data_IF_553314092651
#
_entry.id   IF_553314092651
#
_cell.length_a   1.000
_cell.length_b   1.000
_cell.length_c   1.000
_cell.angle_alpha   90.00
_cell.angle_beta   90.00
_cell.angle_gamma   90.00
#
_symmetry.space_group_name_H-M   'P 1'
#
loop_
_entity.id
_entity.type
_entity.pdbx_description
1 polymer ?
#
# COMPACT_ATOMS: atom_id res chain seq x y z
N UNK A 1 -5.37 -6.56 -5.78
CA UNK A 1 -4.49 -7.36 -6.75
C UNK A 1 -3.90 -8.16 -5.91
N UNK A 2 -3.28 -8.10 -5.16
CA UNK A 2 -2.06 -9.26 -5.19
C UNK A 2 -3.01 -10.38 -4.07
N UNK A 3 -4.25 -9.74 -3.45
CA UNK A 3 -4.96 -10.68 -2.91
C UNK A 3 -5.86 -11.49 -3.73
N UNK A 4 -5.99 -11.26 -4.87
CA UNK A 4 -7.14 -12.28 -5.40
C UNK A 4 -6.26 -13.30 -6.55
N UNK A 5 -4.72 -12.72 -6.36
CA UNK A 5 -3.67 -13.05 -7.28
C UNK A 5 -3.38 -14.80 -6.37
N UNK A 6 -3.40 -14.59 -5.41
CA UNK A 6 -3.01 -15.33 -4.09
C UNK A 6 -4.44 -16.50 -3.77
N UNK A 7 -5.44 -15.77 -3.95
CA UNK A 7 -6.96 -16.53 -3.37
C UNK A 7 -8.02 -17.24 -4.38
N UNK A 8 -7.46 -16.18 -5.84
CA UNK A 8 -8.99 -16.38 -6.50
C UNK A 8 -9.91 -17.89 -6.99
N UNK A 9 -8.91 -18.93 -6.56
CA UNK A 9 -9.48 -20.48 -6.36
C UNK A 9 -10.10 -20.58 -5.53
N UNK A 10 -10.03 -19.69 -4.27
CA UNK A 10 -10.81 -20.62 -3.07
C UNK A 10 -11.59 -19.26 -2.65
N UNK A 11 -12.31 -17.93 -3.24
CA UNK A 11 -13.06 -17.22 -3.37
C UNK A 11 -14.44 -17.31 -3.69
N UNK A 12 -15.72 -17.22 -3.00
CA UNK A 12 -16.67 -17.36 -3.63
C UNK A 12 -16.89 -15.74 -4.77
N UNK A 13 -17.94 -16.67 -5.48
CA UNK A 13 -18.11 -15.24 -6.41
C UNK A 13 -18.28 -14.19 -6.03
N UNK A 14 -19.21 -13.47 -4.66
CA UNK A 14 -19.51 -12.65 -4.14
C UNK A 14 -18.19 -11.73 -3.60
N UNK A 15 -16.93 -12.61 -2.98
CA UNK A 15 -15.99 -11.50 -2.51
C UNK A 15 -14.88 -11.54 -3.63
N UNK A 16 -15.09 -12.23 -4.97
CA UNK A 16 -14.41 -11.95 -5.71
C UNK A 16 -14.93 -11.15 -6.95
N UNK A 17 -16.38 -10.54 -6.71
CA UNK A 17 -16.84 -9.30 -7.75
C UNK A 17 -16.41 -8.15 -6.68
N UNK A 18 -16.60 -8.20 -4.92
CA UNK A 18 -15.97 -7.40 -4.51
C UNK A 18 -14.66 -6.97 -4.45
N UNK A 19 -13.64 -7.46 -4.37
CA UNK A 19 -12.91 -7.38 -4.85
C UNK A 19 -12.32 -6.46 -6.28
N UNK A 20 -13.08 -7.19 -7.20
CA UNK A 20 -13.07 -6.08 -8.68
C UNK A 20 -13.65 -4.81 -8.91
N UNK A 21 -14.36 -4.64 -7.81
CA UNK A 21 -15.00 -3.40 -7.19
C UNK A 21 -14.16 -2.35 -6.76
N UNK A 22 -13.35 -2.91 -5.89
CA UNK A 22 -12.64 -2.44 -4.88
C UNK A 22 -11.23 -1.99 -5.52
N UNK A 23 -11.00 -2.89 -6.73
CA UNK A 23 -9.57 -2.61 -6.99
C UNK A 23 -10.23 -1.19 -8.45
N UNK A 24 -11.25 -1.28 -9.07
CA UNK A 24 -11.75 0.01 -9.97
C UNK A 24 -12.15 1.12 -9.24
N UNK A 25 -12.76 1.02 -7.95
CA UNK A 25 -12.81 2.31 -7.54
C UNK A 25 -11.35 2.72 -6.95
N UNK A 26 -10.56 2.04 -6.56
CA UNK A 26 -9.28 2.46 -5.87
C UNK A 26 -8.49 2.88 -6.92
N UNK A 27 -8.12 2.22 -8.49
CA UNK A 27 -7.93 2.88 -9.51
C UNK A 27 -8.65 4.19 -10.11
N UNK A 28 -10.21 4.05 -10.25
CA UNK A 28 -10.14 5.58 -10.72
C UNK A 28 -9.95 6.63 -9.79
N UNK A 29 -9.95 6.30 -8.15
CA UNK A 29 -9.66 7.62 -7.23
C UNK A 29 -8.05 7.82 -8.06
N UNK A 30 -6.94 6.71 -8.41
CA UNK A 30 -5.75 6.97 -8.48
C UNK A 30 -5.90 7.99 -10.33
N UNK A 31 -6.43 7.34 -10.86
CA UNK A 31 -6.45 8.31 -12.08
C UNK A 31 -7.16 9.88 -12.19
N UNK A 32 -7.82 10.25 -11.53
CA UNK A 32 -8.38 11.27 -10.88
C UNK A 32 -6.92 12.11 -10.07
N UNK A 33 -6.81 11.67 -9.26
CA UNK A 33 -5.64 12.39 -8.41
C UNK A 33 -3.93 12.59 -8.81
N UNK A 34 -4.08 11.45 -9.82
CA UNK A 34 -2.45 11.54 -10.67
C UNK A 34 -2.60 12.71 -11.67
N UNK A 35 -3.11 13.59 -12.15
CA UNK A 35 -3.75 14.92 -12.85
C UNK A 35 -3.08 16.03 -11.74
N UNK A 36 -3.67 15.56 -10.61
CA UNK A 36 -3.69 16.86 -9.65
C UNK A 36 -2.44 16.71 -9.01
N UNK A 37 -1.60 15.69 -8.83
CA UNK A 37 -0.43 15.81 -8.59
C UNK A 37 0.51 16.18 -9.85
N UNK A 38 0.52 15.81 -10.96
CA UNK A 38 1.09 16.48 -12.45
C UNK A 38 0.81 18.27 -11.85
N UNK A 39 0.11 18.50 -11.89
CA UNK A 39 -0.17 19.96 -11.64
C UNK A 39 0.60 20.49 -10.42
N UNK A 40 0.80 19.78 -9.02
CA UNK A 40 1.32 20.06 -8.11
C UNK A 40 2.93 20.26 -8.35
N UNK A 41 3.52 19.04 -9.59
CA UNK A 41 4.41 19.09 -9.60
C UNK A 41 5.02 20.36 -10.24
N UNK A 42 4.36 20.85 -11.28
CA UNK A 42 4.41 22.43 -11.76
C UNK A 42 4.50 23.45 -11.22
N UNK A 43 3.66 23.51 -9.97
CA UNK A 43 3.58 24.61 -9.31
C UNK A 43 4.69 24.36 -8.28
N UNK A 44 5.61 23.31 -8.00
CA UNK A 44 6.85 23.27 -6.90
C UNK A 44 8.08 23.73 -7.60
N UNK A 45 8.24 23.60 -9.04
CA UNK A 45 8.85 24.11 -9.98
C UNK A 45 8.72 25.70 -10.35
N UNK A 46 7.52 25.82 -10.13
CA UNK A 46 7.82 27.88 -10.42
C UNK A 46 7.74 28.30 -8.85
N UNK A 47 7.58 27.59 -8.26
CA UNK A 47 7.66 28.41 -6.69
C UNK A 47 5.92 28.33 -5.75
N UNK A 48 5.24 28.77 -6.78
CA UNK A 48 4.19 28.68 -6.22
C UNK A 48 2.42 28.57 -7.04
N UNK A 49 1.73 28.65 -6.96
CA UNK A 49 -0.09 27.69 -6.94
C UNK A 49 -0.30 28.26 -8.64
N UNK A 50 -0.47 29.63 -8.48
CA UNK A 50 -0.58 29.79 -10.17
C UNK A 50 0.16 29.33 -11.45
N UNK A 51 2.10 28.47 -10.93
CA UNK A 51 2.44 28.24 -11.83
C UNK A 51 1.98 26.47 -12.21
N UNK A 52 1.55 25.99 -11.37
CA UNK A 52 0.55 24.67 -11.53
C UNK A 52 0.06 24.55 -12.88
N UNK A 53 -0.57 26.30 -13.74
CA UNK A 53 -1.61 25.80 -14.39
C UNK A 53 -0.23 27.22 -15.84
N UNK A 54 0.88 27.26 -15.41
CA UNK A 54 1.90 27.91 -16.34
C UNK A 54 2.36 26.92 -17.51
N UNK A 55 1.53 27.19 -18.90
CA UNK A 55 2.11 26.53 -20.04
C UNK A 55 3.67 25.70 -19.99
N UNK A 56 4.61 27.05 -19.31
CA UNK A 56 5.97 26.69 -19.38
C UNK A 56 6.45 25.74 -18.24
N UNK A 57 6.07 25.86 -17.05
CA UNK A 57 5.69 25.27 -15.70
C UNK A 57 4.98 23.74 -16.16
N UNK A 58 4.06 23.78 -17.07
CA UNK A 58 3.42 22.26 -17.69
C UNK A 58 4.71 21.48 -18.29
N UNK A 59 5.33 22.48 -19.21
CA UNK A 59 6.11 22.07 -20.06
C UNK A 59 7.28 21.46 -19.68
N UNK A 60 7.83 22.26 -18.77
CA UNK A 60 8.96 21.14 -17.58
C UNK A 60 9.00 20.36 -16.79
N UNK A 61 7.48 20.07 -16.34
CA UNK A 61 7.05 19.01 -15.50
C UNK A 61 7.24 17.82 -16.74
N UNK A 62 6.60 17.94 -17.19
CA UNK A 62 6.27 16.85 -18.46
C UNK A 62 7.87 15.83 -18.98
N UNK A 63 9.24 17.08 -18.79
CA UNK A 63 10.65 16.70 -18.76
C UNK A 63 11.41 16.39 -17.61
N UNK A 64 10.72 16.76 -16.42
CA UNK A 64 11.20 16.37 -15.11
C UNK A 64 10.96 14.98 -14.37
N UNK A 65 11.93 14.67 -13.34
CA UNK A 65 11.73 13.11 -13.31
C UNK A 65 10.34 12.68 -12.07
N UNK A 66 9.99 14.09 -11.29
CA UNK A 66 9.12 13.89 -10.95
C UNK A 66 7.56 13.94 -11.56
N UNK A 67 7.57 14.57 -13.02
CA UNK A 67 6.23 14.58 -13.54
C UNK A 67 6.69 13.61 -14.22
N UNK A 68 7.51 12.60 -14.85
CA UNK A 68 7.48 10.94 -15.89
C UNK A 68 7.19 10.47 -14.32
N UNK A 69 7.33 10.29 -13.15
CA UNK A 69 6.73 9.27 -12.54
C UNK A 69 5.51 9.31 -11.87
N UNK A 70 4.83 10.42 -12.04
CA UNK A 70 3.32 10.76 -11.95
C UNK A 70 2.76 10.24 -13.60
N UNK A 71 3.35 10.41 -14.76
CA UNK A 71 2.95 10.17 -15.93
C UNK A 71 2.99 8.04 -15.81
N UNK A 72 4.01 7.91 -15.83
CA UNK A 72 3.99 6.34 -15.01
C UNK A 72 2.78 6.00 -14.12
N UNK A 73 2.69 6.26 -13.14
CA UNK A 73 1.45 6.28 -12.27
C UNK A 73 0.25 6.12 -12.65
N UNK A 74 -0.08 7.34 -13.49
CA UNK A 74 -1.36 7.58 -14.65
C UNK A 74 -1.57 6.42 -15.40
N UNK A 75 -0.37 5.62 -16.10
CA UNK A 75 -0.44 4.95 -17.03
C UNK A 75 -0.65 3.58 -16.08
N UNK A 76 -0.09 3.48 -14.83
CA UNK A 76 -0.56 2.41 -13.88
C UNK A 76 -1.90 2.19 -13.33
N UNK A 77 -2.78 3.14 -13.28
CA UNK A 77 -3.62 3.26 -12.72
C UNK A 77 -5.25 3.22 -14.20
N UNK A 78 -4.73 3.79 -14.99
CA UNK A 78 -5.10 3.07 -16.54
C UNK A 78 -5.26 2.12 -16.76
N UNK A 79 -4.57 1.42 -16.87
CA UNK A 79 -4.30 -0.18 -17.11
C UNK A 79 -4.69 -1.04 -16.16
N UNK A 80 -5.35 -0.93 -14.89
CA UNK A 80 -5.77 -1.00 -13.70
C UNK A 80 -6.83 -0.81 -13.63
N UNK A 81 -7.67 0.28 -13.94
CA UNK A 81 -9.13 0.28 -14.07
C UNK A 81 -9.36 -0.17 -15.68
N UNK A 82 -8.38 -0.07 -16.63
CA UNK A 82 -9.47 -0.81 -18.12
C UNK A 82 -9.50 -2.32 -17.82
N UNK A 83 -8.80 -2.94 -17.29
CA UNK A 83 -8.43 -4.30 -17.04
C UNK A 83 -9.73 -4.78 -15.91
N UNK A 84 -9.62 -4.11 -14.97
CA UNK A 84 -10.99 -4.12 -14.18
C UNK A 84 -12.59 -4.18 -14.48
N UNK A 85 -12.26 -3.56 -15.66
CA UNK A 85 -13.99 -2.84 -15.80
C UNK A 85 -14.13 -4.09 -17.49
N UNK A 86 -13.28 -3.80 -18.05
CA UNK A 86 -12.98 -4.61 -19.77
C UNK A 86 -12.58 -5.88 -19.38
N UNK A 87 -11.84 -6.67 -18.81
CA UNK A 87 -11.24 -7.98 -18.74
C UNK A 87 -11.18 -8.51 -17.39
N UNK A 88 -12.29 -8.96 -16.68
CA UNK A 88 -12.05 -9.31 -15.45
C UNK A 88 -11.32 -10.82 -15.26
N UNK A 89 -11.08 -12.00 -16.23
CA UNK A 89 -11.04 -13.12 -16.55
C UNK A 89 -10.57 -13.17 -16.70
N UNK A 90 -9.26 -12.84 -18.02
CA UNK A 90 -8.35 -13.54 -19.11
C UNK A 90 -6.82 -13.02 -19.07
N UNK A 91 -6.68 -11.70 -18.34
CA UNK A 91 -5.68 -10.72 -18.93
C UNK A 91 -5.05 -10.58 -17.92
N UNK A 92 -4.16 -11.40 -16.67
CA UNK A 92 -3.71 -11.01 -15.60
C UNK A 92 -2.36 -10.28 -15.80
N UNK A 93 -1.27 -10.48 -17.06
CA UNK A 93 -0.16 -9.40 -17.54
C UNK A 93 -0.67 -8.11 -17.58
N UNK A 94 -2.05 -7.31 -18.22
CA UNK A 94 -2.24 -5.91 -17.82
C UNK A 94 -2.46 -5.85 -16.58
N UNK A 95 -3.00 -6.04 -15.36
CA UNK A 95 -3.00 -5.65 -13.98
C UNK A 95 -1.19 -5.99 -13.72
N UNK A 96 -1.39 -7.07 -13.84
CA UNK A 96 0.77 -7.22 -13.10
C UNK A 96 1.09 -6.15 -13.84
N UNK A 97 1.21 -5.41 -15.28
CA UNK A 97 1.85 -4.52 -15.79
C UNK A 97 1.57 -2.78 -14.94
N UNK A 98 0.27 -2.88 -14.72
CA UNK A 98 -0.24 -1.69 -14.08
C UNK A 98 0.14 -1.75 -12.89
N UNK A 99 0.06 -2.62 -12.02
CA UNK A 99 0.96 -2.80 -10.96
C UNK A 99 1.96 -2.39 -10.86
N UNK A 100 3.03 -2.94 -11.40
CA UNK A 100 4.80 -2.56 -12.18
C UNK A 100 4.23 -1.12 -12.11
N UNK A 101 3.72 -0.51 -13.52
CA UNK A 101 4.25 1.11 -13.24
C UNK A 101 3.89 1.51 -12.21
N UNK A 102 3.05 1.39 -10.84
CA UNK A 102 2.12 2.03 -10.11
C UNK A 102 3.62 1.87 -8.55
N UNK A 103 4.09 0.88 -8.45
CA UNK A 103 5.38 0.53 -7.82
C UNK A 103 6.42 0.98 -8.59
N UNK A 104 6.66 0.89 -9.50
CA UNK A 104 8.28 1.74 -10.32
C UNK A 104 7.72 3.64 -10.03
N UNK A 105 6.56 3.90 -9.90
CA UNK A 105 6.15 5.20 -9.87
C UNK A 105 7.13 5.83 -8.52
N UNK A 106 6.77 5.14 -7.66
CA UNK A 106 7.33 5.37 -6.23
C UNK A 106 9.02 5.66 -6.44
N UNK A 107 9.61 4.75 -7.49
CA UNK A 107 10.98 4.74 -6.83
C UNK A 107 11.88 5.52 -8.26
N UNK A 108 11.38 6.11 -8.72
CA UNK A 108 11.91 7.29 -10.04
C UNK A 108 12.48 8.59 -8.99
N UNK A 109 11.43 9.00 -8.42
CA UNK A 109 11.91 10.01 -7.82
C UNK A 109 11.77 10.70 -5.83
N UNK A 110 12.17 11.33 -5.60
CA UNK A 110 12.10 11.89 -4.17
C UNK A 110 13.18 10.49 -3.56
N UNK A 111 12.92 10.68 -2.13
CA UNK A 111 13.98 9.98 -1.23
C UNK A 111 14.65 8.91 -1.64
N UNK A 112 13.40 7.82 -2.41
CA UNK A 112 13.96 6.94 -3.29
C UNK A 112 15.05 6.95 -3.82
N UNK A 113 16.02 7.86 -4.54
CA UNK A 113 17.03 8.65 -5.19
C UNK A 113 18.22 8.38 -4.38
N UNK A 114 18.19 8.81 -3.54
CA UNK A 114 19.38 8.76 -2.09
C UNK A 114 20.41 8.06 -2.83
N UNK A 115 20.35 6.97 -2.10
CA UNK A 115 21.37 5.62 -2.55
C UNK A 115 21.26 5.14 -3.64
N UNK A 116 20.38 5.67 -4.96
CA UNK A 116 20.42 5.22 -6.31
C UNK A 116 19.83 3.68 -6.17
N UNK A 117 20.40 3.05 -7.20
CA UNK A 117 19.70 1.68 -7.09
C UNK A 117 18.50 0.45 -5.87
N UNK A 118 19.70 0.53 -4.58
CA UNK A 118 19.53 -0.11 -3.32
C UNK A 118 18.36 0.07 -3.21
N UNK A 119 18.35 1.82 -2.73
CA UNK A 119 17.18 2.54 -2.19
C UNK A 119 16.02 1.98 -3.11
N UNK A 120 16.02 2.50 -4.34
CA UNK A 120 14.92 2.15 -5.59
C UNK A 120 14.42 0.83 -5.37
N UNK A 121 15.14 -0.30 -5.01
CA UNK A 121 14.46 -1.32 -5.34
C UNK A 121 14.18 -1.52 -3.63
N UNK A 122 14.39 -1.27 -2.29
CA UNK A 122 14.01 -1.13 -1.35
C UNK A 122 12.35 -1.04 -1.16
N UNK A 123 12.53 0.55 -2.05
CA UNK A 123 10.71 1.65 -1.76
C UNK A 123 9.93 0.44 -2.35
N UNK A 124 10.53 -0.28 -3.97
CA UNK A 124 9.96 -1.07 -4.33
C UNK A 124 9.10 -2.35 -3.62
N UNK A 125 10.22 -3.15 -2.72
CA UNK A 125 9.84 -4.14 -2.17
C UNK A 125 8.96 -3.94 -0.86
N UNK A 126 9.12 -2.56 -0.08
CA UNK A 126 8.49 -2.28 1.05
C UNK A 126 6.90 -1.96 0.41
N UNK A 127 6.55 -1.47 -0.71
CA UNK A 127 5.22 -0.99 -1.34
C UNK A 127 4.49 -2.33 -2.01
N UNK A 128 5.34 -3.40 -2.24
CA UNK A 128 4.88 -4.93 -2.54
C UNK A 128 4.38 -5.03 -1.24
N UNK A 129 5.23 -5.38 -0.06
CA UNK A 129 4.75 -6.19 0.92
C UNK A 129 3.35 -4.99 1.85
N UNK A 130 3.32 -4.38 1.39
CA UNK A 130 2.01 -3.13 2.18
C UNK A 130 0.71 -3.59 1.18
N UNK A 131 1.09 -3.30 -0.06
CA UNK A 131 -0.24 -3.52 -1.08
C UNK A 131 -0.50 -5.06 -0.93
N UNK A 132 0.42 -5.90 -0.26
CA UNK A 132 0.60 -7.58 -0.25
C UNK A 132 -0.98 -7.44 1.13
N UNK A 133 -0.44 -6.67 2.49
CA UNK A 133 -1.08 -6.84 3.72
C UNK A 133 -2.34 -5.79 3.85
N UNK A 134 -1.76 -4.33 3.69
CA UNK A 134 -2.87 -3.26 3.58
C UNK A 134 -4.48 -3.88 2.66
N UNK A 135 -3.66 -4.29 1.39
CA UNK A 135 -4.87 -5.03 0.22
C UNK A 135 -5.40 -5.63 0.62
N UNK A 136 -4.82 -6.89 1.82
CA UNK A 136 -5.97 -7.80 1.96
C UNK A 136 -7.22 -7.66 3.23
N UNK A 137 -7.01 -6.58 3.65
CA UNK A 137 -8.14 -6.47 5.24
C UNK A 137 -9.31 -6.00 4.47
N UNK A 138 -9.64 -4.56 3.31
CA UNK A 138 -10.93 -5.36 2.81
C UNK A 138 -11.83 -6.26 2.48
N UNK A 139 -10.93 -7.09 1.52
CA UNK A 139 -11.65 -8.47 1.72
C UNK A 139 -12.14 -9.47 2.30
N UNK A 140 -10.86 -10.16 3.46
CA UNK A 140 -10.91 -10.41 4.33
C UNK A 140 -11.98 -10.05 4.91
N UNK A 141 -12.07 -8.51 5.74
CA UNK A 141 -13.42 -8.03 6.22
C UNK A 141 -14.53 -8.83 5.53
N UNK A 142 -14.90 -8.20 3.97
CA UNK A 142 -15.87 -8.74 3.59
C UNK A 142 -16.22 -9.98 3.97
N UNK A 143 -15.23 -10.86 3.41
CA UNK A 143 -15.05 -12.47 3.87
C UNK A 143 -16.13 -12.77 5.11
N UNK A 144 -15.53 -12.20 6.40
CA UNK A 144 -16.46 -12.38 7.79
C UNK A 144 -17.27 -11.83 7.45
N UNK A 145 -18.47 -11.61 6.82
CA UNK A 145 -20.09 -10.96 6.54
C UNK A 145 -20.84 -11.98 5.67
N UNK A 146 -19.97 -12.49 4.52
CA UNK A 146 -20.58 -13.24 3.53
C UNK A 146 -20.48 -14.55 3.41
N UNK A 147 -19.22 -15.20 4.21
CA UNK A 147 -18.63 -16.56 4.08
C UNK A 147 -18.37 -17.08 5.74
N UNK A 148 -19.52 -16.77 6.21
CA UNK A 148 -19.61 -16.99 7.86
C UNK A 148 -19.66 -18.60 7.90
N UNK A 149 -20.51 -19.39 7.05
CA UNK A 149 -20.77 -20.44 7.54
C UNK A 149 -20.06 -21.87 6.09
N UNK A 150 -19.04 -20.70 5.92
CA UNK A 150 -18.34 -21.74 4.31
C UNK A 150 -16.92 -21.73 4.95
N UNK A 151 -16.20 -23.14 5.25
CA UNK A 151 -14.82 -23.47 5.22
C UNK A 151 -14.14 -22.34 4.63
N UNK A 152 -14.32 -22.34 3.57
CA UNK A 152 -13.89 -20.91 2.93
C UNK A 152 -13.20 -20.03 3.91
N UNK A 153 -14.15 -19.26 4.66
CA UNK A 153 -12.90 -18.50 5.19
C UNK A 153 -12.04 -18.58 6.19
N UNK A 154 -11.94 -19.60 6.74
CA UNK A 154 -10.72 -20.21 7.69
C UNK A 154 -9.96 -20.57 6.99
N UNK A 155 -10.03 -21.46 5.45
CA UNK A 155 -9.13 -21.50 4.58
C UNK A 155 -8.37 -19.88 4.06
N UNK A 156 -9.10 -19.26 4.01
CA UNK A 156 -8.60 -18.46 3.17
C UNK A 156 -8.04 -17.24 4.19
N UNK A 157 -8.21 -17.00 5.48
CA UNK A 157 -7.51 -16.40 6.58
C UNK A 157 -6.57 -17.15 7.23
N UNK A 158 -6.66 -18.65 7.17
CA UNK A 158 -5.33 -19.19 7.27
C UNK A 158 -4.01 -19.21 6.10
N UNK A 159 -3.97 -18.86 5.26
CA UNK A 159 -3.53 -18.48 3.97
C UNK A 159 -2.97 -18.00 3.82
N UNK A 160 -4.10 -16.65 4.10
CA UNK A 160 -3.48 -15.06 4.27
C UNK A 160 -2.44 -15.16 5.46
N UNK A 161 -2.48 -15.60 6.66
CA UNK A 161 -1.81 -15.93 7.76
C UNK A 161 -0.01 -16.36 7.10
N UNK A 162 -0.32 -17.18 6.46
CA UNK A 162 0.74 -18.21 5.88
C UNK A 162 1.73 -17.15 5.40
N UNK A 163 1.33 -16.56 4.47
CA UNK A 163 1.87 -15.79 3.49
C UNK A 163 2.24 -14.28 4.03
N UNK A 164 1.20 -14.11 4.64
CA UNK A 164 1.60 -12.22 5.66
C UNK A 164 2.95 -12.73 6.59
N UNK A 165 3.49 -13.70 6.42
CA UNK A 165 4.91 -14.30 7.64
C UNK A 165 6.19 -13.25 6.31
N UNK A 166 5.79 -13.84 5.26
CA UNK A 166 6.80 -13.70 4.74
C UNK A 166 6.39 -12.38 3.56
N UNK A 167 6.12 -11.67 3.59
CA UNK A 167 5.54 -10.34 3.35
C UNK A 167 5.54 -9.47 4.31
N UNK A 168 5.58 -9.65 5.48
CA UNK A 168 5.97 -9.20 6.85
C UNK A 168 7.60 -8.85 6.84
N UNK A 169 7.91 -10.18 7.00
CA UNK A 169 9.50 -9.83 6.60
C UNK A 169 9.91 -9.34 5.79
N UNK A 170 9.61 -9.34 4.06
CA UNK A 170 10.52 -8.28 3.52
C UNK A 170 10.05 -6.57 3.50
N UNK A 171 8.72 -6.80 4.74
CA UNK A 171 8.25 -5.25 4.87
C UNK A 171 9.18 -4.78 6.02
N UNK A 172 9.39 -5.50 6.71
CA UNK A 172 10.22 -5.17 8.16
C UNK A 172 11.96 -4.80 7.77
N UNK A 173 12.32 -5.91 6.93
CA UNK A 173 13.81 -5.75 6.35
C UNK A 173 13.91 -4.37 5.40
N UNK A 174 12.99 -4.26 4.74
CA UNK A 174 12.83 -3.29 3.68
C UNK A 174 13.07 -1.97 4.47
N UNK A 175 12.32 -1.89 5.15
CA UNK A 175 11.59 -0.94 6.46
C UNK A 175 12.69 -0.16 6.49
N UNK A 176 12.90 -1.15 7.64
CA UNK A 176 14.33 -1.12 8.46
C UNK A 176 15.36 -0.18 7.89
N UNK A 177 15.84 -1.10 6.59
CA UNK A 177 16.88 -0.48 5.46
C UNK A 177 16.55 0.50 4.92
N UNK A 178 15.76 0.91 4.70
CA UNK A 178 15.05 2.35 4.17
C UNK A 178 15.71 3.32 5.03
N UNK A 179 14.87 3.22 6.62
CA UNK A 179 14.95 4.14 7.91
C UNK A 179 16.58 4.45 7.91
N UNK A 180 17.37 3.10 8.20
CA UNK A 180 18.88 3.45 8.31
C UNK A 180 19.71 4.38 7.54
N UNK A 181 18.78 4.13 5.97
CA UNK A 181 19.47 4.67 5.11
C UNK A 181 19.51 6.35 4.99
N UNK A 182 17.32 6.78 5.43
CA UNK A 182 17.17 8.20 5.72
C UNK A 182 17.75 8.87 7.14
N UNK A 183 17.86 8.20 7.93
CA UNK A 183 18.31 8.72 9.30
C UNK A 183 20.06 8.95 9.73
N UNK A 184 20.17 7.99 8.63
CA UNK A 184 22.12 7.97 8.61
C UNK A 184 22.98 7.67 10.15
N UNK A 185 22.41 7.88 11.74
CA UNK A 185 22.77 8.07 12.63
C UNK A 185 22.19 7.73 13.84
N UNK A 186 22.25 7.09 15.44
CA UNK A 186 21.43 7.13 16.05
C UNK A 186 21.41 8.19 16.74
N UNK A 187 21.86 8.99 16.79
CA UNK A 187 21.58 10.63 17.02
C UNK A 187 21.05 11.18 16.40
N UNK A 188 20.76 11.16 15.09
CA UNK A 188 19.21 11.60 14.33
C UNK A 188 18.14 11.19 14.25
N UNK A 189 18.62 9.76 15.15
CA UNK A 189 17.24 8.52 15.04
C UNK A 189 16.36 9.19 16.46
N UNK A 190 17.24 9.72 17.55
CA UNK A 190 16.98 9.74 19.10
C UNK A 190 16.86 11.35 18.51
N UNK A 191 17.21 12.18 18.43
CA UNK A 191 17.33 13.43 19.07
C UNK A 191 16.36 14.27 17.46
N UNK A 192 16.69 14.29 16.27
CA UNK A 192 15.92 14.70 15.07
C UNK A 192 14.49 14.38 15.31
N UNK A 193 14.03 15.61 14.56
CA UNK A 193 12.39 16.05 14.63
C UNK A 193 11.73 14.53 13.30
N UNK A 194 12.59 14.36 12.15
CA UNK A 194 12.48 12.99 11.48
C UNK A 194 12.82 12.07 12.70
N UNK A 195 13.55 12.07 13.22
CA UNK A 195 13.39 10.53 13.61
C UNK A 195 13.15 9.90 14.89
N UNK A 196 12.41 10.99 15.63
CA UNK A 196 10.95 11.35 16.92
C UNK A 196 9.86 10.40 15.93
N UNK A 197 9.34 11.04 14.72
CA UNK A 197 8.16 10.66 13.93
C UNK A 197 8.49 9.25 13.64
N UNK A 198 9.93 9.25 12.97
CA UNK A 198 10.29 7.69 12.04
C UNK A 198 9.62 6.53 13.61
N UNK A 199 10.24 6.91 15.27
CA UNK A 199 9.96 6.23 15.85
C UNK A 199 8.56 5.67 16.53
N UNK A 200 7.95 6.93 16.22
CA UNK A 200 6.44 6.76 16.50
C UNK A 200 5.98 5.76 15.70
N UNK A 201 6.23 5.79 14.15
CA UNK A 201 5.48 5.25 13.33
C UNK A 201 6.02 3.71 13.43
N UNK A 202 7.19 3.10 14.23
CA UNK A 202 7.71 2.13 13.83
C UNK A 202 6.60 1.75 15.12
N UNK A 203 6.63 2.67 16.26
CA UNK A 203 5.62 2.05 17.51
C UNK A 203 4.10 1.62 16.96
N UNK A 204 3.88 2.22 16.41
CA UNK A 204 2.31 2.08 15.48
C UNK A 204 2.07 0.97 14.46
N UNK A 205 3.51 0.30 13.97
CA UNK A 205 3.48 -0.86 12.87
C UNK A 205 4.06 -1.73 14.06
N UNK A 206 4.32 -1.66 15.21
CA UNK A 206 4.69 -2.85 16.11
C UNK A 206 3.44 -3.49 16.83
N UNK A 207 2.50 -2.19 16.87
CA UNK A 207 0.97 -2.55 17.58
C UNK A 207 0.11 -3.07 16.56
N UNK A 208 -0.03 -3.17 15.30
CA UNK A 208 -0.35 -3.55 14.26
C UNK A 208 -0.19 -4.88 13.75
N UNK A 209 1.20 -4.79 13.98
CA UNK A 209 2.13 -6.58 13.95
C UNK A 209 1.23 -7.29 15.37
N UNK A 210 1.66 -6.79 16.32
CA UNK A 210 0.84 -7.67 17.35
C UNK A 210 -0.82 -7.53 17.29
N UNK A 211 -1.30 -7.09 16.89
CA UNK A 211 -2.75 -7.54 16.50
C UNK A 211 -3.00 -8.11 15.35
N UNK A 212 -2.15 -8.29 14.55
CA UNK A 212 -1.77 -9.32 13.48
C UNK A 212 -1.63 -10.70 13.56
N UNK A 213 -0.72 -11.09 14.56
CA UNK A 213 -0.16 -12.51 15.12
C UNK A 213 -1.57 -12.80 15.97
N UNK A 214 -2.33 -11.84 17.03
CA UNK A 214 -3.29 -12.54 17.71
C UNK A 214 -4.19 -12.80 16.57
N UNK A 215 -4.81 -12.39 15.61
CA UNK A 215 -5.62 -12.50 14.86
C UNK A 215 -5.17 -14.39 14.10
N UNK A 216 -3.73 -14.40 14.02
CA UNK A 216 -3.33 -14.99 13.02
C UNK A 216 -3.53 -16.41 13.95
N UNK A 217 -3.03 -16.25 15.39
CA UNK A 217 -2.63 -17.27 16.30
C UNK A 217 -3.60 -17.52 17.18
N UNK A 218 -4.39 -16.87 17.33
CA UNK A 218 -6.01 -16.97 18.05
C UNK A 218 -6.80 -16.88 17.42
N UNK A 219 -7.55 -15.92 16.66
CA UNK A 219 -8.97 -15.73 16.23
C UNK A 219 -9.17 -16.45 15.07
N UNK A 220 -7.84 -16.66 14.06
CA UNK A 220 -8.58 -17.89 12.83
C UNK A 220 -8.39 -18.79 13.19
N UNK A 221 -7.81 -19.79 14.07
CA UNK A 221 -7.87 -21.22 15.09
C UNK A 221 -9.23 -21.25 15.35
N UNK A 222 -9.82 -20.36 15.86
CA UNK A 222 -11.03 -20.51 16.40
C UNK A 222 -12.29 -20.48 15.63
N UNK A 223 -12.22 -19.84 14.38
CA UNK A 223 -12.79 -19.76 13.34
C UNK A 223 -13.59 -21.24 13.24
N UNK A 224 -12.92 -22.46 13.32
CA UNK A 224 -13.61 -24.00 13.00
C UNK A 224 -14.12 -24.14 14.37
N UNK A 225 -14.41 -23.74 15.49
CA UNK A 225 -15.06 -23.81 16.87
C UNK A 225 -16.20 -23.08 16.93
N UNK A 226 -16.38 -21.83 16.56
CA UNK A 226 -17.79 -20.92 16.86
C UNK A 226 -17.37 -20.24 15.65
N UNK A 227 -17.72 -20.69 14.67
CA UNK A 227 -17.73 -19.81 13.63
C UNK A 227 -18.08 -18.35 13.03
N UNK A 228 -19.46 -18.47 13.74
CA UNK A 228 -20.22 -16.93 13.92
C UNK A 228 -19.39 -15.65 14.76
N UNK A 229 -19.49 -16.29 15.90
CA UNK A 229 -19.26 -15.58 17.31
C UNK A 229 -17.51 -15.04 17.00
N UNK A 230 -16.70 -16.13 16.42
CA UNK A 230 -15.02 -15.63 16.22
C UNK A 230 -14.93 -15.13 14.58
N UNK A 231 -15.57 -15.17 13.74
CA UNK A 231 -15.74 -14.62 12.88
C UNK A 231 -16.12 -13.07 13.04
N UNK A 232 -17.18 -12.73 13.80
CA UNK A 232 -17.13 -11.29 14.38
C UNK A 232 -16.47 -10.88 15.16
N UNK A 233 -15.66 -11.36 16.18
CA UNK A 233 -13.90 -10.97 16.48
C UNK A 233 -13.09 -10.28 15.77
N UNK A 234 -12.86 -11.33 14.73
CA UNK A 234 -11.52 -10.98 13.52
C UNK A 234 -12.37 -9.96 12.63
N UNK A 235 -13.57 -9.51 12.48
CA UNK A 235 -13.86 -8.31 11.92
C UNK A 235 -13.69 -7.18 12.65
N UNK A 236 -14.06 -7.09 13.70
CA UNK A 236 -13.58 -6.21 14.52
C UNK A 236 -12.20 -6.07 15.13
N UNK A 237 -11.45 -6.71 14.99
CA UNK A 237 -9.69 -6.83 15.26
C UNK A 237 -9.43 -6.01 13.68
N UNK A 238 -9.94 -6.48 12.48
CA UNK A 238 -9.21 -5.93 11.00
C UNK A 238 -9.86 -4.08 10.84
N UNK A 239 -11.01 -4.02 11.44
CA UNK A 239 -11.76 -2.44 11.93
C UNK A 239 -10.72 -1.87 12.34
N UNK A 240 -10.00 -2.53 13.49
CA UNK A 240 -8.70 -2.14 14.32
C UNK A 240 -7.57 -1.78 13.89
N UNK A 241 -7.12 -2.68 13.06
CA UNK A 241 -6.45 -2.58 12.06
C UNK A 241 -6.11 -1.68 10.79
N UNK A 242 -7.38 -1.77 10.52
CA UNK A 242 -7.73 -0.55 9.18
C UNK A 242 -7.23 1.01 10.05
N UNK A 243 -7.80 1.51 11.23
CA UNK A 243 -7.89 2.10 12.02
C UNK A 243 -6.59 3.05 12.04
N UNK A 244 -5.44 1.58 12.46
CA UNK A 244 -4.12 2.54 12.91
C UNK A 244 -3.72 2.29 11.75
N UNK A 245 -3.72 1.69 10.60
CA UNK A 245 -3.24 1.58 9.63
C UNK A 245 -3.19 2.94 8.50
N UNK A 246 -4.42 4.02 8.84
CA UNK A 246 -4.89 5.18 8.45
C UNK A 246 -3.89 5.73 9.12
N UNK A 247 -3.65 6.33 10.59
CA UNK A 247 -2.88 7.03 11.24
C UNK A 247 -0.82 6.75 10.82
N UNK A 248 -0.68 5.03 10.83
CA UNK A 248 0.65 5.22 9.59
C UNK A 248 0.83 6.05 8.66
N UNK A 249 -0.34 5.64 7.05
CA UNK A 249 -0.65 6.42 6.03
C UNK A 249 0.27 7.94 6.85
N UNK A 250 -0.85 8.82 7.42
CA UNK A 250 -1.12 9.78 7.46
C UNK A 250 0.33 10.79 7.85
N UNK A 251 1.03 9.88 9.04
CA UNK A 251 2.82 9.71 9.59
C UNK A 251 3.36 9.89 8.62
N UNK A 252 3.02 8.60 7.56
CA UNK A 252 3.93 8.40 6.66
C UNK A 252 3.91 9.36 5.55
N UNK A 253 2.94 10.24 5.64
CA UNK A 253 2.78 11.00 4.26
C UNK A 253 3.27 12.52 4.80
N UNK A 254 3.41 12.82 6.63
CA UNK A 254 3.68 13.82 6.94
C UNK A 254 5.71 14.10 6.89
N UNK A 255 6.04 13.08 7.12
CA UNK A 255 7.56 12.23 7.26
C UNK A 255 7.95 12.63 5.53
N UNK A 256 7.33 12.05 4.82
CA UNK A 256 7.76 12.23 3.44
C UNK A 256 7.59 13.78 2.39
N UNK A 257 6.77 14.98 3.16
CA UNK A 257 6.54 15.82 2.60
C UNK A 257 7.16 16.98 3.01
N UNK A 258 7.28 17.11 4.42
CA UNK A 258 7.39 18.13 5.29
C UNK A 258 8.31 17.94 6.27
N UNK A 259 8.76 17.23 6.52
CA UNK A 259 10.56 16.98 7.39
C UNK A 259 11.69 16.06 6.47
N UNK A 260 12.72 16.70 6.33
CA UNK A 260 13.49 16.72 6.03
C UNK A 260 14.51 15.79 6.98
N UNK A 261 15.07 14.71 5.84
CA UNK A 261 16.05 13.77 7.01
C UNK A 261 17.28 14.17 7.37
N UNK A 262 17.67 14.12 8.85
CA UNK A 262 18.74 14.50 9.14
C UNK A 262 20.59 14.15 8.70
N UNK A 263 20.74 14.68 7.74
CA UNK A 263 22.38 14.04 7.01
C UNK A 263 22.94 15.65 6.35
#
# INVERSE_FOLDING_TARGET
GLFILHFKSMLSLSTFTYCQKLIFQSSLAGLMVAPLLFLLVAGNLGGDLASAIDPMMISIAFSSKAGQAVLVLFLGFLLVSFWSYFLPKQIWTIVIAGFSCILISFSVYGHSTINGYTSQLLIVLHLLAISYWVGSFFPLRYSTYRDIEDEKLFQIAHKFGIYAVYYILLLVVAGVSLGTILVGSLNGLLYSTYGQVFLLKLSLVSILLGIGAMNKFKLVPNLQSNGIANAIKLRKSIGREIIILAFILVISSIVSTSIEPPY
#
